data_IF_829002473608
#
_entry.id   IF_829002473608
#
_cell.length_a   1.000
_cell.length_b   1.000
_cell.length_c   1.000
_cell.angle_alpha   90.00
_cell.angle_beta   90.00
_cell.angle_gamma   90.00
#
_symmetry.space_group_name_H-M   'P 1'
#
loop_
_entity.id
_entity.type
_entity.pdbx_description
1 polymer ?
#
# COMPACT_ATOMS: atom_id res chain seq x y z
N UNK A 1 -57.64 -17.00 48.74
CA UNK A 1 -57.42 -17.55 47.83
C UNK A 1 -56.26 -16.32 47.36
N UNK A 2 -55.11 -16.74 47.60
CA UNK A 2 -53.97 -16.14 47.29
C UNK A 2 -53.16 -16.42 46.05
N UNK A 3 -53.27 -15.77 45.38
CA UNK A 3 -52.96 -15.45 43.28
C UNK A 3 -51.36 -15.35 43.36
N UNK A 4 -50.47 -16.28 43.24
CA UNK A 4 -48.75 -16.48 43.21
C UNK A 4 -48.54 -16.16 41.62
N UNK A 5 -48.34 -15.13 41.39
CA UNK A 5 -47.14 -14.50 39.60
C UNK A 5 -45.76 -14.95 40.10
N UNK A 6 -45.87 -15.85 39.39
CA UNK A 6 -44.65 -16.16 38.89
C UNK A 6 -43.90 -15.41 37.72
N UNK A 7 -42.88 -14.32 38.17
CA UNK A 7 -42.04 -13.98 36.31
C UNK A 7 -41.07 -14.70 36.65
N UNK A 8 -41.51 -14.97 35.53
CA UNK A 8 -39.92 -15.81 34.40
C UNK A 8 -38.90 -14.43 34.23
N UNK A 9 -38.00 -15.00 34.56
CA UNK A 9 -36.51 -13.85 34.02
C UNK A 9 -35.89 -14.06 32.92
N UNK A 10 -36.06 -13.93 31.69
CA UNK A 10 -35.80 -14.50 30.38
C UNK A 10 -34.35 -13.83 30.30
N UNK A 11 -33.18 -14.58 30.66
CA UNK A 11 -31.64 -14.22 30.73
C UNK A 11 -30.94 -14.27 29.40
N UNK A 12 -31.08 -13.09 28.05
CA UNK A 12 -30.33 -13.43 26.84
C UNK A 12 -29.10 -13.30 27.21
N UNK A 13 -28.47 -14.25 26.77
CA UNK A 13 -27.15 -14.47 26.86
C UNK A 13 -26.85 -13.75 25.58
N UNK A 14 -25.86 -12.51 26.06
CA UNK A 14 -25.16 -11.57 24.53
C UNK A 14 -23.85 -12.92 24.39
N UNK A 15 -23.74 -13.35 23.48
CA UNK A 15 -22.56 -13.83 22.83
C UNK A 15 -21.80 -12.79 21.78
N UNK A 16 -21.11 -11.96 22.72
CA UNK A 16 -20.13 -11.15 22.19
C UNK A 16 -19.34 -12.37 21.58
N UNK A 17 -19.41 -12.34 20.35
CA UNK A 17 -18.35 -12.79 19.81
C UNK A 17 -17.54 -12.04 19.53
N UNK A 18 -16.19 -11.85 19.91
CA UNK A 18 -14.89 -11.86 19.40
C UNK A 18 -14.71 -11.98 18.19
N UNK A 19 -14.53 -11.55 17.13
CA UNK A 19 -14.10 -11.32 16.15
C UNK A 19 -12.35 -11.01 16.22
N UNK A 20 -11.68 -12.04 16.22
CA UNK A 20 -10.07 -12.61 16.13
C UNK A 20 -9.77 -12.10 14.93
N UNK A 21 -9.11 -10.62 14.22
CA UNK A 21 -8.48 -9.87 13.68
C UNK A 21 -7.83 -10.81 13.12
N UNK A 22 -8.02 -11.92 11.76
CA UNK A 22 -7.62 -12.83 11.20
C UNK A 22 -6.11 -11.92 10.52
N UNK A 23 -5.06 -12.64 10.74
CA UNK A 23 -3.93 -11.61 9.65
C UNK A 23 -4.05 -11.59 8.48
N UNK A 24 -3.43 -10.68 7.93
CA UNK A 24 -3.66 -10.59 6.58
C UNK A 24 -2.59 -10.61 5.59
N UNK A 25 -2.48 -11.10 4.67
CA UNK A 25 -1.49 -11.23 3.53
C UNK A 25 -1.32 -11.22 2.61
N UNK A 26 -0.73 -11.11 1.83
CA UNK A 26 -0.39 -10.77 0.07
C UNK A 26 0.87 -9.94 -0.03
N UNK A 27 0.71 -9.83 -1.58
CA UNK A 27 1.63 -9.18 -2.42
C UNK A 27 1.47 -7.56 -2.41
N UNK A 28 2.62 -7.06 -2.66
CA UNK A 28 3.01 -5.65 -1.89
C UNK A 28 3.72 -5.46 -3.24
N UNK A 29 2.97 -4.09 -3.86
CA UNK A 29 3.79 -2.89 -4.94
C UNK A 29 4.30 -1.60 -4.36
N UNK A 30 5.62 -0.97 -4.63
CA UNK A 30 5.51 0.49 -4.42
C UNK A 30 6.48 1.08 -5.48
N UNK A 31 6.39 2.31 -5.66
CA UNK A 31 6.92 3.37 -6.79
C UNK A 31 7.16 4.57 -6.44
N UNK A 32 8.25 5.51 -5.74
CA UNK A 32 8.21 6.80 -5.39
C UNK A 32 8.51 7.37 -6.70
N UNK A 33 8.48 8.96 -6.12
CA UNK A 33 9.18 9.74 -7.40
C UNK A 33 10.98 10.31 -7.21
N UNK A 34 11.68 9.45 -6.06
CA UNK A 34 12.83 9.55 -5.53
C UNK A 34 13.22 8.01 -5.40
N UNK A 35 14.91 7.75 -5.59
CA UNK A 35 15.37 6.47 -5.49
C UNK A 35 15.48 6.14 -4.51
N UNK A 36 15.26 4.62 -4.03
CA UNK A 36 15.29 4.24 -2.47
C UNK A 36 16.41 3.46 -2.42
N UNK A 37 16.80 2.74 -3.54
CA UNK A 37 18.34 2.38 -3.45
C UNK A 37 19.57 3.25 -3.66
N UNK A 38 20.40 3.21 -2.33
CA UNK A 38 21.35 4.65 -3.14
C UNK A 38 22.36 3.56 -2.80
N UNK A 39 23.39 4.01 -3.83
CA UNK A 39 25.35 3.59 -3.72
C UNK A 39 25.37 5.08 -2.40
N UNK A 40 26.84 5.26 -2.21
CA UNK A 40 28.35 6.50 -1.79
C UNK A 40 27.47 7.86 -2.53
N UNK A 41 26.34 7.96 -3.34
CA UNK A 41 26.01 9.41 -3.83
C UNK A 41 24.53 8.99 -3.23
N UNK A 42 24.19 9.97 -2.97
CA UNK A 42 22.61 10.42 -2.31
C UNK A 42 21.66 10.31 -3.58
N UNK A 43 20.65 9.72 -2.54
CA UNK A 43 18.83 9.83 -3.25
C UNK A 43 18.87 10.97 -4.05
N UNK A 44 18.01 11.28 -4.61
CA UNK A 44 17.65 12.31 -4.93
C UNK A 44 16.95 13.17 -4.23
N UNK A 45 16.35 12.39 -3.07
CA UNK A 45 15.35 12.97 -1.61
C UNK A 45 16.38 13.87 -1.11
N UNK A 46 17.73 13.01 -0.92
CA UNK A 46 19.07 13.58 0.19
C UNK A 46 19.11 15.14 -0.74
N UNK A 47 19.17 15.40 -2.32
CA UNK A 47 19.39 16.48 -2.57
C UNK A 47 18.85 17.32 -2.81
N UNK A 48 17.57 17.46 -1.88
CA UNK A 48 16.40 18.14 -2.20
C UNK A 48 15.56 18.02 -3.72
N UNK A 49 15.84 17.12 -4.72
CA UNK A 49 15.16 17.19 -5.94
C UNK A 49 13.81 16.11 -5.65
N UNK A 50 13.58 16.07 -4.47
CA UNK A 50 11.99 15.92 -4.24
C UNK A 50 11.13 14.89 -4.55
N UNK A 51 11.42 13.84 -3.75
CA UNK A 51 10.42 12.69 -4.17
C UNK A 51 9.29 12.64 -3.01
N UNK A 52 8.38 13.62 -3.88
CA UNK A 52 7.25 13.84 -3.28
C UNK A 52 5.84 12.99 -3.80
N UNK A 53 5.71 12.25 -5.07
CA UNK A 53 4.91 10.95 -5.02
C UNK A 53 4.93 9.82 -4.81
N UNK A 54 4.12 8.48 -4.53
CA UNK A 54 4.41 7.83 -4.54
C UNK A 54 2.62 7.00 -4.93
N UNK A 55 3.23 5.37 -5.43
CA UNK A 55 1.68 4.83 -5.27
C UNK A 55 1.95 3.31 -4.83
N UNK A 56 1.39 3.24 -3.51
CA UNK A 56 1.49 2.04 -3.31
C UNK A 56 0.32 0.95 -3.29
N UNK A 57 0.64 -0.55 -3.65
CA UNK A 57 -0.40 -1.74 -4.04
C UNK A 57 -0.43 -2.42 -2.91
N UNK A 58 -1.97 -2.88 -2.27
CA UNK A 58 -2.02 -4.30 -1.78
C UNK A 58 -2.81 -5.00 -2.48
N UNK A 59 -2.46 -5.98 -2.26
CA UNK A 59 -3.21 -7.50 -3.26
C UNK A 59 -3.17 -8.48 -2.03
N UNK A 60 -4.41 -8.86 -1.44
CA UNK A 60 -4.54 -9.69 -0.70
C UNK A 60 -4.81 -10.82 -1.28
N UNK A 61 -4.12 -11.92 -0.35
CA UNK A 61 -4.35 -13.38 -0.76
C UNK A 61 -5.14 -13.97 0.23
N UNK A 62 -4.98 -13.28 1.36
CA UNK A 62 -5.78 -14.14 2.18
C UNK A 62 -6.07 -12.84 3.67
N UNK A 63 -7.22 -13.23 4.12
CA UNK A 63 -6.99 -12.30 5.57
C UNK A 63 -8.44 -11.86 5.38
N UNK A 64 -8.80 -11.32 6.92
CA UNK A 64 -10.15 -10.87 7.20
C UNK A 64 -9.78 -9.36 7.92
N UNK A 65 -10.69 -8.42 8.06
CA UNK A 65 -10.42 -6.78 8.73
C UNK A 65 -11.71 -6.72 9.46
N UNK A 66 -11.76 -6.79 10.41
CA UNK A 66 -13.22 -6.66 11.24
C UNK A 66 -13.46 -8.13 10.98
N UNK A 67 -15.35 -8.21 10.64
CA UNK A 67 -16.01 -9.21 10.11
C UNK A 67 -15.85 -9.60 8.63
N UNK A 68 -15.19 -8.36 7.74
CA UNK A 68 -15.02 -8.50 6.31
C UNK A 68 -14.06 -9.13 5.89
N UNK A 69 -14.19 -10.98 5.14
CA UNK A 69 -12.98 -11.20 4.66
C UNK A 69 -12.62 -10.27 2.90
N UNK A 70 -11.57 -10.20 2.91
CA UNK A 70 -10.79 -9.46 1.63
C UNK A 70 -9.92 -10.30 0.76
N UNK A 71 -10.42 -11.42 0.88
CA UNK A 71 -9.34 -12.12 -0.23
C UNK A 71 -9.61 -11.83 -1.56
N UNK A 72 -8.25 -11.66 -2.18
CA UNK A 72 -8.56 -11.45 -3.66
C UNK A 72 -8.77 -10.41 -4.16
N UNK A 73 -8.79 -9.30 -3.19
CA UNK A 73 -9.15 -8.05 -3.41
C UNK A 73 -8.12 -7.08 -3.33
N UNK A 74 -8.14 -5.84 -4.16
CA UNK A 74 -6.67 -4.90 -3.65
C UNK A 74 -7.03 -3.86 -3.44
N UNK A 75 -6.25 -2.60 -3.31
CA UNK A 75 -6.27 -1.73 -2.85
C UNK A 75 -5.18 -0.77 -3.06
N UNK A 76 -4.86 0.45 -3.42
CA UNK A 76 -3.96 1.46 -4.07
C UNK A 76 -4.16 2.56 -3.73
N UNK A 77 -2.96 3.39 -2.84
CA UNK A 77 -2.76 4.65 -2.37
C UNK A 77 -1.80 5.56 -3.38
N UNK A 78 -2.93 6.20 -3.96
CA UNK A 78 -1.87 7.50 -4.82
C UNK A 78 -1.31 9.00 -3.52
N UNK A 79 -0.05 8.94 -3.00
CA UNK A 79 0.44 10.18 -2.63
C UNK A 79 1.00 11.05 -2.93
N UNK A 80 0.63 12.20 -2.76
CA UNK A 80 1.38 13.36 -2.71
C UNK A 80 1.46 14.06 -2.07
N UNK A 81 2.80 14.23 -1.39
CA UNK A 81 3.44 14.96 -0.16
C UNK A 81 3.98 16.53 -0.61
N UNK A 82 4.29 17.47 0.54
CA UNK A 82 4.64 18.56 0.48
C UNK A 82 6.38 18.49 0.33
N UNK A 83 6.67 17.12 1.24
CA UNK A 83 8.24 16.92 1.28
C UNK A 83 8.57 15.50 0.72
N UNK A 84 9.85 15.13 0.75
CA UNK A 84 10.01 14.06 0.18
C UNK A 84 9.65 12.45 1.16
N UNK A 85 9.38 11.78 0.34
CA UNK A 85 8.57 10.62 1.48
C UNK A 85 9.56 9.61 1.85
N UNK A 86 9.50 9.04 2.91
CA UNK A 86 10.13 7.95 4.06
C UNK A 86 11.24 8.78 4.41
N UNK A 87 11.19 10.06 4.32
CA UNK A 87 11.92 10.93 5.60
C UNK A 87 11.14 11.67 6.39
N UNK A 88 11.37 12.89 7.57
CA UNK A 88 10.99 13.29 8.46
C UNK A 88 9.65 14.14 7.84
N UNK A 89 8.39 13.78 7.33
CA UNK A 89 7.07 14.66 7.27
C UNK A 89 7.39 16.03 8.02
N UNK A 90 7.20 17.13 7.12
CA UNK A 90 6.80 18.57 7.60
C UNK A 90 5.85 18.69 7.77
N UNK A 91 5.38 18.87 6.30
CA UNK A 91 3.78 18.73 5.95
C UNK A 91 3.01 17.43 5.84
N UNK A 92 1.27 18.27 5.47
CA UNK A 92 0.38 17.06 5.13
C UNK A 92 0.65 16.21 3.50
N UNK A 93 0.39 15.25 3.87
CA UNK A 93 0.03 14.60 2.24
C UNK A 93 -0.95 14.28 1.84
N UNK A 94 -1.60 14.76 0.96
CA UNK A 94 -2.92 14.33 0.05
C UNK A 94 -2.51 12.87 -0.71
N UNK A 95 -3.67 12.48 -0.09
CA UNK A 95 -3.92 10.94 -0.91
C UNK A 95 -5.28 10.74 -1.40
N UNK A 96 -5.12 9.71 -2.45
CA UNK A 96 -6.69 8.89 -3.02
C UNK A 96 -6.34 7.81 -2.77
N UNK A 97 -7.43 7.06 -2.68
CA UNK A 97 -7.17 5.78 -2.60
C UNK A 97 -7.83 5.05 -3.94
N UNK A 98 -7.61 3.82 -4.40
CA UNK A 98 -8.14 3.14 -5.46
C UNK A 98 -8.85 1.61 -4.96
N UNK A 99 -9.57 1.91 -4.41
CA UNK A 99 -10.40 0.28 -4.12
C UNK A 99 -10.75 -0.50 -5.24
N UNK A 100 -10.93 -2.02 -4.98
CA UNK A 100 -10.95 -2.48 -5.86
C UNK A 100 -12.60 -2.61 -6.00
N UNK A 101 -12.67 -2.20 -7.79
CA UNK A 101 -14.63 -2.41 -8.06
C UNK A 101 -15.31 -3.38 -7.60
N UNK A 102 -14.78 -4.69 -7.33
CA UNK A 102 -15.11 -5.86 -7.14
C UNK A 102 -15.82 -6.02 -5.49
N UNK A 103 -14.87 -4.95 -4.77
CA UNK A 103 -15.42 -5.08 -3.62
C UNK A 103 -16.97 -4.71 -2.77
N UNK A 104 -17.60 -5.61 -2.13
CA UNK A 104 -19.04 -4.88 -1.51
C UNK A 104 -18.87 -3.72 -0.30
N UNK A 105 -19.55 -3.38 -0.28
CA UNK A 105 -19.54 -1.94 0.97
C UNK A 105 -18.60 -1.97 2.51
N UNK A 106 -18.87 -3.27 3.13
CA UNK A 106 -18.15 -3.97 4.33
C UNK A 106 -16.79 -4.22 3.64
N UNK A 107 -16.53 -5.20 2.53
CA UNK A 107 -15.25 -5.28 2.34
C UNK A 107 -14.53 -3.45 1.64
N UNK A 108 -15.18 -2.92 1.23
CA UNK A 108 -14.59 -1.29 0.95
C UNK A 108 -13.98 -0.88 2.57
N UNK A 109 -14.65 -0.64 3.17
CA UNK A 109 -14.86 -0.03 4.30
C UNK A 109 -13.47 -0.71 4.91
N UNK A 110 -13.37 -2.21 5.27
CA UNK A 110 -12.36 -3.29 5.43
C UNK A 110 -10.99 -3.10 5.07
N UNK A 111 -10.97 -2.80 3.20
CA UNK A 111 -9.51 -2.40 2.60
C UNK A 111 -8.95 -0.63 2.94
N UNK A 112 -10.14 0.23 3.38
CA UNK A 112 -9.93 1.63 4.05
C UNK A 112 -8.95 1.50 4.85
N UNK A 113 -9.63 0.99 5.58
CA UNK A 113 -9.05 0.61 7.26
C UNK A 113 -7.80 0.35 7.03
N UNK A 114 -7.69 -0.98 6.58
CA UNK A 114 -6.08 -1.66 6.19
C UNK A 114 -5.48 -0.80 5.75
N UNK A 115 -5.12 -0.44 4.73
CA UNK A 115 -4.49 0.78 3.81
C UNK A 115 -4.01 1.55 5.27
N UNK A 116 -4.88 2.45 5.71
CA UNK A 116 -4.60 3.31 6.82
C UNK A 116 -3.82 2.89 7.82
N UNK A 117 -4.18 1.57 8.14
CA UNK A 117 -3.25 1.02 8.97
C UNK A 117 -1.62 0.54 8.49
N UNK A 118 -1.37 0.30 7.73
CA UNK A 118 -0.42 0.09 6.49
C UNK A 118 0.27 1.14 6.53
N UNK A 119 -0.23 2.18 5.91
CA UNK A 119 0.64 3.56 5.69
C UNK A 119 0.88 5.00 6.37
N UNK A 120 -0.17 4.33 7.81
CA UNK A 120 -0.53 5.09 8.86
C UNK A 120 -0.45 6.64 8.50
N UNK A 121 0.26 8.09 8.75
CA UNK A 121 0.23 9.00 8.42
C UNK A 121 0.02 9.61 7.00
N UNK A 122 0.87 8.75 6.24
CA UNK A 122 0.81 9.09 5.04
C UNK A 122 -0.60 9.44 4.28
N UNK A 123 -1.42 8.37 5.02
CA UNK A 123 -3.20 8.26 4.91
C UNK A 123 -3.65 9.09 6.01
N UNK A 124 -3.63 10.07 6.61
CA UNK A 124 -4.00 11.11 7.26
C UNK A 124 -5.24 11.82 6.50
N UNK A 125 -4.93 12.66 5.36
CA UNK A 125 -6.03 13.23 4.50
C UNK A 125 -5.99 12.11 3.39
N UNK A 126 -7.13 11.71 3.47
CA UNK A 126 -7.59 11.23 1.97
C UNK A 126 -8.44 12.02 1.42
N UNK A 127 -8.02 12.58 0.28
CA UNK A 127 -9.14 13.51 -0.59
C UNK A 127 -10.29 13.36 -1.38
N UNK A 128 -9.51 11.88 -1.82
CA UNK A 128 -10.81 11.12 -2.47
C UNK A 128 -10.42 9.74 -2.33
N UNK A 129 -11.72 8.68 -2.75
CA UNK A 129 -11.83 7.15 -2.48
C UNK A 129 -12.56 6.57 -4.10
N UNK A 130 -12.17 6.39 -4.62
CA UNK A 130 -12.39 5.97 -5.89
C UNK A 130 -12.23 4.13 -6.44
N UNK A 131 -13.34 3.95 -7.36
CA UNK A 131 -13.29 2.19 -7.02
C UNK A 131 -12.81 2.17 -8.41
N UNK A 132 -12.17 0.35 -8.78
CA UNK A 132 -11.28 0.42 -10.08
C UNK A 132 -10.98 -0.92 -10.26
N UNK A 133 -11.25 -1.50 -11.04
CA UNK A 133 -10.19 -2.81 -11.29
C UNK A 133 -8.91 -2.82 -10.99
N UNK A 134 -8.36 -3.20 -9.58
CA UNK A 134 -7.28 -3.17 -9.30
C UNK A 134 -6.64 -4.65 -9.59
N UNK A 135 -5.51 -4.25 -10.34
CA UNK A 135 -4.70 -5.64 -10.66
C UNK A 135 -3.07 -5.35 -10.91
N UNK A 136 -2.72 -6.11 -9.74
CA UNK A 136 -1.60 -6.69 -8.81
C UNK A 136 -0.94 -7.69 -8.97
N UNK A 137 0.11 -7.95 -9.60
CA UNK A 137 0.70 -8.62 -9.88
C UNK A 137 2.62 -8.77 -9.48
N UNK A 138 3.56 -9.73 -8.83
CA UNK A 138 4.68 -9.69 -8.05
C UNK A 138 5.09 -10.57 -8.33
N UNK A 139 6.03 -11.08 -9.05
CA UNK A 139 6.61 -12.55 -9.18
C UNK A 139 8.08 -12.38 -8.63
N UNK A 140 8.82 -13.50 -8.98
CA UNK A 140 10.01 -13.66 -8.20
C UNK A 140 11.39 -13.01 -8.85
N UNK A 141 12.03 -12.68 -8.61
CA UNK A 141 13.23 -11.66 -9.57
C UNK A 141 13.90 -13.03 -9.97
N UNK A 142 14.49 -14.38 -9.81
CA UNK A 142 15.25 -15.37 -10.45
C UNK A 142 14.30 -15.77 -11.59
N UNK A 143 13.12 -14.99 -12.43
CA UNK A 143 12.61 -15.48 -13.55
C UNK A 143 12.90 -13.93 -14.25
N UNK A 144 13.52 -13.05 -13.97
CA UNK A 144 13.52 -11.88 -14.66
C UNK A 144 12.08 -11.25 -14.09
N UNK A 145 11.96 -11.39 -12.99
CA UNK A 145 10.48 -11.26 -12.83
C UNK A 145 10.38 -9.64 -12.52
N UNK A 146 9.05 -9.10 -12.94
CA UNK A 146 8.93 -7.77 -12.78
C UNK A 146 7.53 -7.91 -11.59
N UNK A 147 7.10 -6.85 -11.08
CA UNK A 147 6.03 -6.59 -10.24
C UNK A 147 5.27 -5.54 -11.72
N UNK A 148 3.73 -5.57 -11.13
CA UNK A 148 2.66 -5.03 -11.83
C UNK A 148 1.62 -4.02 -11.58
N UNK A 149 1.44 -2.96 -11.13
CA UNK A 149 0.15 -2.59 -11.02
C UNK A 149 -0.63 -1.45 -12.02
N UNK A 150 -1.94 -1.84 -12.28
CA UNK A 150 -2.46 -1.00 -12.69
C UNK A 150 -3.86 -0.97 -12.07
N UNK A 151 -4.24 -0.21 -11.32
CA UNK A 151 -5.51 0.81 -10.85
C UNK A 151 -5.92 1.80 -11.53
N UNK A 152 -7.19 1.62 -12.31
CA UNK A 152 -7.86 3.36 -12.71
C UNK A 152 -6.86 4.17 -13.52
N UNK A 153 -5.88 5.53 -12.86
CA UNK A 153 -5.33 5.48 -13.80
C UNK A 153 -3.84 6.04 -12.87
N UNK A 154 -3.55 4.99 -12.24
CA UNK A 154 -2.52 4.38 -11.20
C UNK A 154 -1.75 3.36 -12.20
N UNK A 155 -0.35 3.44 -12.53
CA UNK A 155 0.38 2.29 -13.27
C UNK A 155 2.19 2.21 -12.19
N UNK A 156 2.54 0.81 -12.39
CA UNK A 156 3.61 0.73 -12.08
C UNK A 156 4.22 -0.43 -12.92
N UNK A 157 4.82 -0.11 -13.40
CA UNK A 157 5.74 -1.60 -13.75
C UNK A 157 7.25 -1.55 -13.43
N UNK A 158 7.72 -2.95 -13.10
CA UNK A 158 9.15 -3.01 -12.27
C UNK A 158 9.69 -3.82 -12.77
N UNK A 159 11.23 -4.00 -13.11
CA UNK A 159 12.03 -4.74 -13.64
C UNK A 159 12.99 -5.09 -11.80
N UNK A 160 13.66 -6.55 -11.53
CA UNK A 160 14.32 -6.70 -10.83
C UNK A 160 15.55 -6.32 -10.49
N UNK A 161 16.58 -5.69 -10.06
CA UNK A 161 17.74 -5.00 -9.75
C UNK A 161 18.71 -5.78 -10.48
N UNK A 162 19.29 -5.35 -11.64
CA UNK A 162 20.73 -6.40 -12.44
C UNK A 162 22.22 -6.09 -12.10
N UNK A 163 22.96 -6.92 -11.28
CA UNK A 163 24.10 -6.30 -10.90
C UNK A 163 24.94 -5.94 -11.67
N UNK A 164 24.54 -6.39 -12.94
CA UNK A 164 25.63 -5.68 -14.37
C UNK A 164 25.56 -4.52 -14.82
N UNK A 165 24.32 -4.10 -14.61
CA UNK A 165 23.75 -2.67 -15.61
C UNK A 165 23.19 -1.61 -13.94
N UNK A 166 22.86 -1.82 -12.79
CA UNK A 166 22.51 -1.31 -11.73
C UNK A 166 23.22 -0.58 -10.62
N UNK A 167 24.68 -1.45 -10.67
CA UNK A 167 25.64 -1.07 -9.60
C UNK A 167 25.90 0.48 -10.78
N UNK A 168 26.35 1.49 -9.45
CA UNK A 168 26.82 2.79 -10.11
C UNK A 168 28.01 3.37 -9.04
N UNK A 169 28.07 2.77 -7.58
CA UNK A 169 28.88 3.19 -6.50
C UNK A 169 29.24 2.23 -5.59
N UNK A 170 29.23 1.69 -5.67
CA UNK A 170 29.86 0.37 -4.34
C UNK A 170 28.95 -0.01 -2.78
N UNK A 171 28.01 0.54 -2.66
CA UNK A 171 27.12 0.50 -1.57
C UNK A 171 25.79 0.60 -2.03
N UNK A 172 25.63 -0.42 -2.90
CA UNK A 172 24.18 -1.01 -3.20
C UNK A 172 23.09 -1.65 -2.39
N UNK A 173 23.98 -1.95 -1.30
CA UNK A 173 22.94 -2.13 -0.10
C UNK A 173 22.10 -1.62 0.44
N UNK A 174 22.39 -0.41 0.47
CA UNK A 174 21.69 0.60 1.11
C UNK A 174 20.00 1.18 0.94
N UNK A 175 19.57 0.79 1.71
CA UNK A 175 17.64 1.07 0.99
C UNK A 175 17.11 2.31 2.27
N UNK A 176 16.36 3.30 1.39
CA UNK A 176 15.25 4.01 2.60
C UNK A 176 14.01 2.18 2.34
N UNK A 177 13.84 2.65 4.11
CA UNK A 177 12.67 1.39 3.83
C UNK A 177 11.30 2.08 3.36
N UNK A 178 10.59 0.63 3.05
CA UNK A 178 9.16 0.71 2.15
C UNK A 178 8.20 1.66 3.47
N UNK A 179 7.32 2.14 2.10
CA UNK A 179 6.23 3.26 3.36
C UNK A 179 5.11 2.45 4.30
N UNK A 180 4.79 1.02 3.56
CA UNK A 180 3.95 0.35 4.47
C UNK A 180 5.09 -0.20 5.14
N UNK A 181 3.82 -0.96 6.46
CA UNK A 181 4.63 -1.33 7.44
C UNK A 181 4.50 -3.06 7.24
N UNK A 182 4.97 -3.84 7.96
CA UNK A 182 4.80 -5.22 7.75
C UNK A 182 4.86 -6.01 6.38
N UNK A 183 5.94 -5.19 5.73
CA UNK A 183 6.27 -5.59 4.47
C UNK A 183 7.57 -6.35 4.12
N UNK A 184 7.55 -7.22 3.70
CA UNK A 184 9.37 -8.24 3.34
C UNK A 184 9.46 -7.46 1.53
N UNK A 185 9.87 -6.60 1.59
CA UNK A 185 10.28 -6.56 0.03
C UNK A 185 11.78 -6.16 -0.30
N UNK A 186 11.70 -5.85 -1.77
CA UNK A 186 13.06 -6.08 -2.00
C UNK A 186 12.96 -4.40 -2.92
N UNK A 187 14.28 -3.86 -3.14
CA UNK A 187 14.28 -3.26 -4.17
C UNK A 187 14.24 -3.20 -5.38
N UNK A 188 13.80 -2.93 -6.32
CA UNK A 188 12.91 -2.57 -7.85
C UNK A 188 14.01 -1.05 -8.69
N UNK A 189 14.07 -1.41 -9.95
CA UNK A 189 13.88 -0.46 -10.83
C UNK A 189 12.36 -0.14 -11.04
N UNK A 190 11.75 0.75 -10.63
CA UNK A 190 10.73 1.39 -11.98
C UNK A 190 10.71 1.84 -13.18
N UNK A 191 10.19 0.63 -13.85
CA UNK A 191 9.89 1.19 -15.32
C UNK A 191 9.76 1.85 -16.04
N UNK A 192 7.92 2.10 -15.47
CA UNK A 192 6.65 2.99 -15.43
C UNK A 192 6.74 2.81 -13.74
N UNK A 193 6.14 4.33 -13.51
CA UNK A 193 5.76 4.91 -12.14
C UNK A 193 4.69 5.99 -12.18
N UNK A 194 3.40 5.94 -13.01
CA UNK A 194 2.49 6.85 -13.09
C UNK A 194 1.13 7.16 -12.38
N UNK A 195 0.93 8.76 -12.77
CA UNK A 195 -0.82 8.50 -12.15
C UNK A 195 -1.46 10.05 -13.03
N UNK A 196 -2.51 9.89 -13.17
CA UNK A 196 -2.68 10.63 -14.31
C UNK A 196 -4.52 11.44 -13.98
N UNK A 197 -4.72 10.69 -13.03
CA UNK A 197 -6.21 11.08 -11.64
C UNK A 197 -6.66 12.55 -11.39
N UNK A 198 -7.48 12.45 -10.85
CA UNK A 198 -7.68 13.70 -10.12
C UNK A 198 -7.75 13.16 -8.80
N UNK A 199 -7.61 14.39 -7.78
CA UNK A 199 -7.63 14.36 -6.35
C UNK A 199 -6.33 14.78 -5.45
N UNK A 200 -5.28 14.45 -6.41
CA UNK A 200 -3.93 15.00 -6.07
C UNK A 200 -3.39 15.79 -7.03
N UNK A 201 -3.22 17.17 -6.75
CA UNK A 201 -3.41 18.26 -7.78
C UNK A 201 -2.16 17.73 -9.09
N UNK A 202 -1.37 17.01 -8.99
CA UNK A 202 -0.53 16.73 -9.78
C UNK A 202 -0.54 15.61 -10.33
N UNK A 203 -0.08 15.53 -11.89
CA UNK A 203 -0.19 14.18 -12.36
C UNK A 203 1.69 14.30 -12.64
N UNK A 204 1.48 12.18 -12.82
CA UNK A 204 3.15 12.64 -12.77
C UNK A 204 3.69 11.23 -14.15
N UNK A 205 4.84 10.96 -14.75
CA UNK A 205 4.81 9.97 -15.20
C UNK A 205 6.70 10.01 -15.09
N UNK A 206 7.05 8.92 -14.40
CA UNK A 206 8.31 9.05 -13.59
C UNK A 206 8.84 7.67 -14.13
N UNK A 207 9.55 7.17 -14.85
CA UNK A 207 10.21 6.06 -15.45
C UNK A 207 12.02 5.96 -15.29
N UNK A 208 12.20 4.53 -15.10
CA UNK A 208 13.68 4.68 -15.26
C UNK A 208 14.48 4.78 -13.74
N UNK A 209 13.58 4.63 -13.00
CA UNK A 209 13.92 5.43 -11.64
C UNK A 209 14.66 3.98 -10.27
N UNK A 210 15.47 4.36 -9.78
CA UNK A 210 15.48 3.09 -8.57
C UNK A 210 14.64 3.55 -7.22
N UNK A 211 13.17 3.56 -7.53
CA UNK A 211 12.72 4.29 -6.45
C UNK A 211 11.10 3.04 -6.35
N UNK A 212 11.19 2.00 -6.98
CA UNK A 212 10.49 0.91 -6.61
C UNK A 212 10.87 -0.33 -5.73
N UNK A 213 9.57 -0.93 -4.71
CA UNK A 213 9.74 -2.18 -4.29
C UNK A 213 8.71 -2.84 -4.69
N UNK A 214 8.87 -3.92 -4.35
CA UNK A 214 8.02 -5.33 -4.44
C UNK A 214 8.23 -6.38 -3.59
N UNK A 215 7.57 -7.28 -2.99
CA UNK A 215 7.68 -8.05 -2.30
C UNK A 215 5.88 -9.05 -1.60
N UNK A 216 6.00 -9.42 -0.31
CA UNK A 216 4.82 -9.16 0.30
C UNK A 216 4.48 -8.66 1.54
N UNK A 217 3.49 -8.75 2.13
CA UNK A 217 3.28 -8.06 3.29
C UNK A 217 2.39 -9.58 4.08
N UNK A 218 2.65 -9.35 5.69
CA UNK A 218 1.70 -9.65 6.40
C UNK A 218 1.38 -8.98 7.95
N UNK A 219 0.07 -8.96 8.15
CA UNK A 219 -0.29 -8.46 9.54
C UNK A 219 -0.61 -9.27 10.64
N UNK A 220 -0.50 -9.37 11.87
CA UNK A 220 -1.23 -9.69 12.69
C UNK A 220 -1.89 -9.44 13.29
#
# INVERSE_FOLDING_TARGET
MKRTLVLAAAAAALFSTTATAGGVKGQYIEARTCDVWTGPCFANAEMNLGGKHAVLGWKVDKGTVGAARIDGLGIVAVIAASDTLGLKQTGPAKAVLLVDERADSAQRAALIAFAKSQAGSLLANVVAVQYAKVDLDVCGCDEGGCGKLTAGPARIETRCLSDKHDKICGNESEFYPPLSKGVKARAAMAVEHSYSGQGVDEKWNDAGRRGAYLGSFETR
#
